data_IF_772781201601
#
_entry.id   IF_772781201601
#
_cell.length_a   1.000
_cell.length_b   1.000
_cell.length_c   1.000
_cell.angle_alpha   90.00
_cell.angle_beta   90.00
_cell.angle_gamma   90.00
#
_symmetry.space_group_name_H-M   'P 1'
#
loop_
_entity.id
_entity.type
_entity.pdbx_description
1 polymer ?
#
# COMPACT_ATOMS: atom_id res chain seq x y z
N UNK A 1 22.73 -40.80 -5.19
CA UNK A 1 22.71 -39.95 -4.28
C UNK A 1 21.77 -38.89 -4.11
N UNK A 2 20.27 -39.64 -3.66
CA UNK A 2 19.54 -37.84 -4.00
C UNK A 2 20.04 -37.29 -2.97
N UNK A 3 19.93 -36.32 -3.41
CA UNK A 3 21.03 -34.80 -2.87
C UNK A 3 19.14 -34.11 -2.44
N UNK A 4 18.69 -34.19 -1.20
CA UNK A 4 17.98 -33.75 -0.34
C UNK A 4 17.50 -32.27 -0.52
N UNK A 5 16.99 -31.93 -1.78
CA UNK A 5 16.22 -30.57 -1.29
C UNK A 5 15.78 -29.70 -0.12
N UNK A 6 17.31 -29.38 0.57
CA UNK A 6 16.76 -28.39 1.61
C UNK A 6 15.69 -27.51 1.82
N UNK A 7 14.26 -27.84 1.62
CA UNK A 7 13.27 -27.27 1.81
C UNK A 7 13.38 -26.16 3.13
N UNK A 8 13.41 -25.01 2.41
CA UNK A 8 13.36 -23.95 3.79
C UNK A 8 11.99 -24.16 4.50
N UNK A 9 12.18 -24.65 5.81
CA UNK A 9 11.62 -24.93 6.32
C UNK A 9 9.89 -23.44 6.61
N UNK A 10 8.90 -24.16 6.63
CA UNK A 10 8.00 -23.32 6.73
C UNK A 10 7.78 -22.20 7.93
N UNK A 11 8.30 -22.35 8.78
CA UNK A 11 8.58 -21.56 9.89
C UNK A 11 9.26 -19.91 9.50
N UNK A 12 10.13 -20.83 8.39
CA UNK A 12 10.98 -19.52 8.35
C UNK A 12 10.35 -18.51 6.87
N UNK A 13 9.71 -19.00 6.63
CA UNK A 13 8.92 -17.65 6.23
C UNK A 13 7.97 -16.55 6.08
N UNK A 14 8.10 -15.29 6.24
CA UNK A 14 7.92 -14.04 6.86
C UNK A 14 6.50 -14.04 6.97
N UNK A 15 5.84 -14.59 6.18
CA UNK A 15 3.85 -15.01 6.44
C UNK A 15 3.82 -15.56 7.09
N UNK A 16 4.16 -17.26 7.32
CA UNK A 16 3.80 -17.86 8.75
C UNK A 16 4.03 -17.14 9.68
N UNK A 17 5.20 -16.37 10.00
CA UNK A 17 5.54 -15.38 10.97
C UNK A 17 4.67 -14.29 11.15
N UNK A 18 4.06 -13.75 10.65
CA UNK A 18 2.93 -12.28 11.17
C UNK A 18 2.23 -12.84 10.72
N UNK A 19 1.53 -14.12 10.10
CA UNK A 19 0.11 -15.00 10.98
C UNK A 19 0.29 -15.66 12.48
N UNK A 20 1.12 -16.23 12.72
CA UNK A 20 1.42 -16.57 14.09
C UNK A 20 1.58 -15.26 14.78
N UNK A 21 2.38 -13.95 14.60
CA UNK A 21 2.27 -12.96 15.12
C UNK A 21 1.07 -12.47 15.66
N UNK A 22 -0.15 -12.13 14.64
CA UNK A 22 -1.52 -11.67 14.83
C UNK A 22 -2.30 -12.73 15.71
N UNK A 23 -2.32 -13.94 15.63
CA UNK A 23 -3.09 -14.89 16.51
C UNK A 23 -2.08 -14.64 17.69
N UNK A 24 -1.38 -15.02 18.30
CA UNK A 24 -0.95 -14.47 19.46
C UNK A 24 -1.24 -13.21 20.08
N UNK A 25 -1.16 -12.06 18.78
CA UNK A 25 -1.65 -10.97 19.16
C UNK A 25 -3.23 -10.93 19.46
N UNK A 26 -3.44 -11.50 18.95
CA UNK A 26 -5.33 -11.72 19.22
C UNK A 26 -5.79 -12.22 20.62
N UNK A 27 -4.78 -13.38 20.77
CA UNK A 27 -5.04 -14.04 22.59
C UNK A 27 -4.10 -13.09 23.27
N UNK A 28 -3.69 -12.65 23.00
CA UNK A 28 -3.10 -11.58 24.35
C UNK A 28 -4.03 -10.34 24.74
N UNK A 29 -4.60 -9.79 23.50
CA UNK A 29 -5.01 -8.81 23.68
C UNK A 29 -6.80 -9.52 24.05
N UNK A 30 -7.19 -10.20 24.43
CA UNK A 30 -8.80 -11.20 24.61
C UNK A 30 -8.13 -11.27 26.29
N UNK A 31 -6.81 -12.12 26.35
CA UNK A 31 -6.58 -12.80 27.76
C UNK A 31 -5.88 -11.73 28.63
N UNK A 32 -5.67 -11.05 28.26
CA UNK A 32 -4.68 -9.95 29.24
C UNK A 32 -4.53 -8.39 28.67
N UNK A 33 -5.55 -7.66 28.84
CA UNK A 33 -5.77 -6.38 27.44
C UNK A 33 -4.84 -5.75 28.70
N UNK A 34 -4.91 -5.19 29.89
CA UNK A 34 -3.60 -4.65 30.40
C UNK A 34 -2.33 -4.43 29.83
N UNK A 35 -1.73 -5.86 29.57
CA UNK A 35 -0.51 -6.01 29.47
C UNK A 35 -0.15 -6.20 27.58
N UNK A 36 -1.42 -5.89 27.07
CA UNK A 36 -1.52 -5.90 25.67
C UNK A 36 -1.64 -4.33 25.21
N UNK A 37 -2.18 -3.65 25.76
CA UNK A 37 -2.06 -2.19 26.09
C UNK A 37 -0.83 -1.87 26.03
N UNK A 38 0.12 -2.30 26.63
CA UNK A 38 1.53 -1.75 27.00
C UNK A 38 2.23 -1.66 25.85
N UNK A 39 1.67 -3.15 24.66
CA UNK A 39 2.70 -3.38 23.58
C UNK A 39 2.23 -2.09 22.41
N UNK A 40 1.64 -1.47 22.23
CA UNK A 40 1.34 -0.25 21.48
C UNK A 40 2.89 -0.18 20.75
N UNK A 41 3.89 0.41 21.85
CA UNK A 41 4.82 1.34 21.31
C UNK A 41 5.33 0.09 20.03
N UNK A 42 5.19 -1.15 20.17
CA UNK A 42 5.78 -2.09 19.49
C UNK A 42 5.77 -1.86 17.98
N UNK A 43 3.91 -1.86 17.46
CA UNK A 43 3.52 -1.74 16.57
C UNK A 43 4.12 0.02 15.85
N UNK A 44 3.97 1.02 17.08
CA UNK A 44 4.58 2.11 16.61
C UNK A 44 5.59 2.52 16.22
N UNK A 45 6.49 1.54 16.86
CA UNK A 45 7.74 1.37 16.24
C UNK A 45 8.21 0.95 14.70
N UNK A 46 7.76 -0.35 14.57
CA UNK A 46 7.97 -0.85 13.18
C UNK A 46 7.48 0.02 12.47
N UNK A 47 6.21 0.82 12.20
CA UNK A 47 5.33 1.98 11.41
C UNK A 47 5.96 2.95 11.26
N UNK A 48 7.00 3.84 12.41
CA UNK A 48 8.00 4.66 12.17
C UNK A 48 9.25 4.57 11.33
N UNK A 49 9.72 3.17 11.71
CA UNK A 49 10.86 2.29 10.88
C UNK A 49 10.72 2.88 9.42
N UNK A 50 9.45 1.91 8.90
CA UNK A 50 8.72 2.09 7.59
C UNK A 50 8.80 3.41 7.32
N UNK A 51 8.07 4.36 7.43
CA UNK A 51 7.39 5.76 7.77
C UNK A 51 8.69 6.84 6.98
N UNK A 52 10.12 6.08 7.92
CA UNK A 52 11.48 6.93 7.98
C UNK A 52 12.22 6.93 6.24
N UNK A 53 11.99 5.46 5.92
CA UNK A 53 12.46 5.29 4.63
C UNK A 53 11.18 5.12 3.67
N UNK A 54 10.18 5.69 3.87
CA UNK A 54 8.99 5.86 2.82
C UNK A 54 10.15 7.41 1.41
N UNK A 55 10.15 8.21 2.32
CA UNK A 55 10.26 9.46 1.50
C UNK A 55 11.96 9.36 0.63
N UNK A 56 13.15 8.78 1.45
CA UNK A 56 14.08 8.29 0.40
C UNK A 56 13.77 7.24 -0.62
N UNK A 57 13.02 6.29 -0.31
CA UNK A 57 12.55 5.09 -1.61
C UNK A 57 11.86 5.63 -2.41
N UNK A 58 11.32 6.78 -2.55
CA UNK A 58 9.89 7.06 -3.45
C UNK A 58 11.03 7.83 -4.63
N UNK A 59 11.72 9.26 -3.86
CA UNK A 59 12.46 10.01 -4.25
C UNK A 59 13.37 8.96 -5.47
N UNK A 60 14.24 8.15 -5.14
CA UNK A 60 15.02 7.26 -5.70
C UNK A 60 14.67 7.05 -6.50
N UNK A 61 13.42 5.78 -6.34
CA UNK A 61 13.01 5.25 -7.34
C UNK A 61 12.49 6.15 -8.31
N UNK A 62 11.69 7.16 -8.04
CA UNK A 62 10.75 7.88 -9.47
C UNK A 62 11.96 8.74 -9.85
N UNK A 63 12.81 9.52 -9.37
CA UNK A 63 14.31 10.13 -9.93
C UNK A 63 14.79 9.37 -11.01
N UNK A 64 15.12 7.56 -10.26
CA UNK A 64 16.05 6.94 -11.42
C UNK A 64 15.00 6.43 -12.61
N UNK A 65 13.90 5.84 -12.22
CA UNK A 65 12.57 5.35 -13.32
C UNK A 65 12.23 6.62 -14.53
N UNK A 66 12.48 8.25 -13.79
CA UNK A 66 12.08 9.71 -15.03
C UNK A 66 13.54 8.82 -15.53
N UNK A 67 15.15 9.42 -14.83
CA UNK A 67 16.03 9.68 -15.28
C UNK A 67 16.74 8.72 -16.50
N UNK A 68 15.41 7.17 -16.71
CA UNK A 68 15.88 6.15 -17.42
C UNK A 68 15.18 6.47 -18.68
N UNK A 69 14.09 7.27 -18.50
CA UNK A 69 13.36 7.69 -19.58
C UNK A 69 13.66 8.41 -20.43
N UNK A 70 13.94 8.29 -21.71
CA UNK A 70 14.69 8.80 -22.78
C UNK A 70 13.68 9.82 -22.98
N UNK A 71 12.45 10.47 -23.33
CA UNK A 71 11.29 10.37 -23.87
C UNK A 71 10.52 11.02 -21.98
N UNK A 72 10.59 12.79 -21.85
CA UNK A 72 9.84 13.41 -20.98
C UNK A 72 8.27 13.47 -21.67
N UNK A 73 7.71 12.96 -22.54
CA UNK A 73 6.36 13.05 -23.01
C UNK A 73 6.10 11.80 -22.94
N UNK A 74 6.55 10.55 -22.81
CA UNK A 74 6.03 9.43 -22.17
C UNK A 74 5.85 9.38 -20.54
N UNK A 75 6.83 10.18 -19.66
CA UNK A 75 6.38 10.42 -18.28
C UNK A 75 4.95 11.41 -18.30
N UNK A 76 5.05 12.30 -19.08
CA UNK A 76 3.53 13.19 -18.89
C UNK A 76 2.59 12.19 -19.02
N UNK A 77 2.38 11.79 -20.27
CA UNK A 77 1.65 10.54 -20.69
C UNK A 77 1.33 9.72 -19.95
N UNK A 78 2.26 8.64 -19.20
CA UNK A 78 2.10 7.90 -17.72
C UNK A 78 1.31 8.63 -16.87
N UNK A 79 1.92 9.57 -16.07
CA UNK A 79 1.33 10.41 -15.27
C UNK A 79 -0.31 10.92 -15.42
N UNK A 80 -0.33 11.11 -16.87
CA UNK A 80 -1.99 12.01 -17.30
C UNK A 80 -2.77 10.43 -17.44
N UNK A 81 -2.32 8.84 -17.98
CA UNK A 81 -3.15 8.03 -17.80
C UNK A 81 -3.66 7.13 -16.39
N UNK A 82 -2.07 7.58 -15.57
CA UNK A 82 -2.26 7.12 -14.08
C UNK A 82 -3.93 8.13 -13.27
N UNK A 83 -3.31 9.58 -13.50
CA UNK A 83 -4.76 10.31 -13.09
C UNK A 83 -6.00 9.99 -13.50
N UNK A 84 -6.18 9.47 -14.90
CA UNK A 84 -7.44 9.58 -15.13
C UNK A 84 -8.09 7.80 -14.52
N UNK A 85 -7.10 6.89 -14.36
CA UNK A 85 -7.06 5.60 -14.24
C UNK A 85 -8.02 6.15 -12.67
N UNK A 86 -7.10 7.09 -11.75
CA UNK A 86 -7.02 7.23 -10.31
C UNK A 86 -8.66 7.73 -10.45
N UNK A 87 -8.74 8.75 -10.79
CA UNK A 87 -10.37 9.43 -11.31
C UNK A 87 -11.41 8.42 -10.89
N UNK A 88 -10.94 7.88 -12.28
CA UNK A 88 -12.25 6.84 -12.96
C UNK A 88 -12.88 5.70 -11.67
N UNK A 89 -11.93 5.01 -11.55
CA UNK A 89 -12.03 4.15 -10.02
C UNK A 89 -12.29 4.93 -8.95
N UNK A 90 -11.78 5.62 -8.18
CA UNK A 90 -12.15 6.03 -7.28
C UNK A 90 -13.75 6.62 -7.43
N UNK A 91 -14.09 6.96 -8.33
CA UNK A 91 -15.44 7.66 -8.46
C UNK A 91 -16.45 6.54 -8.89
N UNK A 92 -15.77 4.84 -9.25
CA UNK A 92 -16.83 3.57 -8.97
C UNK A 92 -16.18 3.56 -7.91
N UNK A 93 -15.90 3.82 -7.14
CA UNK A 93 -15.57 3.25 -5.84
C UNK A 93 -16.66 3.88 -4.50
N UNK A 94 -16.87 5.23 -5.16
CA UNK A 94 -17.77 6.34 -4.58
C UNK A 94 -18.82 5.78 -4.56
N UNK A 95 -19.20 5.48 -6.13
CA UNK A 95 -20.90 5.49 -6.46
C UNK A 95 -21.01 3.57 -5.76
N UNK A 96 -20.18 2.72 -6.04
CA UNK A 96 -19.61 1.11 -5.07
C UNK A 96 -20.35 1.16 -3.77
N UNK A 97 -19.73 2.26 -3.11
CA UNK A 97 -19.62 2.30 -2.02
C UNK A 97 -21.79 2.69 -1.09
N UNK A 98 -21.78 4.12 -1.86
CA UNK A 98 -23.02 4.42 -1.81
C UNK A 98 -24.17 3.35 -2.42
N UNK A 99 -24.17 2.53 -3.35
CA UNK A 99 -25.10 1.81 -3.76
C UNK A 99 -24.93 0.42 -2.41
N UNK A 100 -24.19 0.44 -2.10
CA UNK A 100 -23.69 -0.80 -1.19
C UNK A 100 -24.47 -0.60 0.19
N UNK A 101 -24.36 0.74 0.52
CA UNK A 101 -25.14 1.31 1.76
C UNK A 101 -26.76 2.01 1.42
N UNK A 102 -26.92 1.42 0.35
CA UNK A 102 -28.37 1.84 0.24
C UNK A 102 -28.76 -0.04 0.12
N UNK A 103 -28.24 -0.78 -0.20
CA UNK A 103 -28.59 -2.09 -0.13
C UNK A 103 -28.81 -2.78 0.99
N UNK A 104 -27.79 -2.58 1.89
CA UNK A 104 -26.98 -3.34 3.33
C UNK A 104 -27.83 -2.46 4.26
N UNK A 105 -28.34 -1.14 3.85
CA UNK A 105 -28.70 -0.08 4.89
C UNK A 105 -27.95 -0.51 6.63
N UNK A 106 -26.72 -0.49 6.88
CA UNK A 106 -26.15 -0.77 7.86
C UNK A 106 -26.38 -0.07 9.37
N UNK A 107 -26.72 1.35 8.91
CA UNK A 107 -27.20 2.46 10.22
C UNK A 107 -28.98 1.58 10.29
N UNK A 108 -29.93 1.25 9.63
CA UNK A 108 -30.90 0.96 9.93
C UNK A 108 -31.25 0.67 11.27
N UNK A 109 -32.27 1.07 11.84
CA UNK A 109 -32.73 0.70 13.16
C UNK A 109 -32.02 1.05 14.47
N UNK A 110 -30.85 2.00 14.53
CA UNK A 110 -30.06 2.51 15.25
C UNK A 110 -31.15 3.84 16.56
N UNK A 111 -31.65 4.44 15.23
CA UNK A 111 -32.73 5.36 15.96
C UNK A 111 -32.00 6.31 16.99
N UNK A 112 -30.42 6.72 16.86
CA UNK A 112 -30.02 7.18 17.89
C UNK A 112 -30.04 8.46 18.29
N UNK A 113 -30.19 9.12 19.58
CA UNK A 113 -30.66 10.58 19.23
C UNK A 113 -28.94 11.57 19.50
N UNK A 114 -29.40 12.13 18.89
CA UNK A 114 -28.53 12.98 18.07
C UNK A 114 -27.93 13.90 20.05
N UNK A 115 -28.46 14.10 20.79
CA UNK A 115 -28.73 14.85 21.75
C UNK A 115 -27.84 13.96 22.61
N UNK A 116 -28.25 12.42 22.59
CA UNK A 116 -27.07 11.55 23.35
C UNK A 116 -25.81 11.42 23.60
N UNK A 117 -24.85 12.00 22.21
CA UNK A 117 -23.98 11.99 22.06
C UNK A 117 -22.84 12.97 22.73
N UNK A 118 -21.64 12.23 23.02
CA UNK A 118 -20.64 13.15 24.02
C UNK A 118 -19.70 13.75 22.41
N UNK A 119 -20.04 14.93 21.88
CA UNK A 119 -19.43 15.10 20.47
C UNK A 119 -17.77 15.74 21.38
N UNK A 120 -17.46 15.71 22.26
CA UNK A 120 -16.19 15.97 22.90
C UNK A 120 -15.10 15.25 22.34
N UNK A 121 -16.14 13.94 22.03
CA UNK A 121 -14.70 12.93 21.88
C UNK A 121 -14.39 12.79 20.30
N UNK A 122 -14.98 13.37 19.44
CA UNK A 122 -14.90 13.76 18.28
C UNK A 122 -14.03 15.29 17.59
N UNK A 123 -13.75 16.23 18.85
CA UNK A 123 -13.34 17.95 18.88
C UNK A 123 -12.42 18.27 18.27
N UNK A 124 -11.11 17.32 18.62
CA UNK A 124 -10.02 17.40 17.73
C UNK A 124 -10.03 16.80 16.35
N UNK A 125 -10.87 15.81 15.76
CA UNK A 125 -10.95 16.01 14.27
C UNK A 125 -11.80 16.53 13.75
N UNK A 126 -12.34 17.12 14.18
CA UNK A 126 -13.63 18.18 13.10
C UNK A 126 -12.47 19.52 13.20
N UNK A 127 -11.72 20.21 14.42
CA UNK A 127 -11.07 21.06 14.31
C UNK A 127 -9.75 20.97 13.62
N UNK A 128 -9.23 19.70 13.56
CA UNK A 128 -8.04 19.90 12.15
C UNK A 128 -8.85 19.52 10.79
N UNK A 129 -10.48 19.21 10.41
CA UNK A 129 -10.61 18.47 9.56
C UNK A 129 -11.42 20.32 9.30
N UNK A 130 -11.75 21.51 9.51
CA UNK A 130 -11.90 22.75 9.93
C UNK A 130 -10.73 23.71 9.44
N UNK A 131 -9.45 23.06 9.89
CA UNK A 131 -7.96 23.97 9.20
C UNK A 131 -7.30 23.25 7.86
N UNK A 132 -8.34 22.65 7.24
CA UNK A 132 -8.28 22.02 6.24
C UNK A 132 -8.64 23.30 4.88
N UNK A 133 -7.30 24.06 4.33
CA UNK A 133 -7.46 24.73 3.65
C UNK A 133 -8.11 23.95 2.55
N UNK A 134 -9.23 24.65 1.85
CA UNK A 134 -9.51 23.75 0.70
C UNK A 134 -8.55 23.62 -0.55
N UNK A 135 -8.92 23.31 -2.04
CA UNK A 135 -8.22 22.89 -2.95
C UNK A 135 -7.05 24.01 -3.14
N UNK A 136 -6.65 25.09 -2.77
CA UNK A 136 -5.76 26.23 -2.78
C UNK A 136 -4.64 25.85 -1.49
N UNK A 137 -5.42 25.15 -0.17
CA UNK A 137 -4.22 24.92 0.05
C UNK A 137 -3.37 22.87 0.69
N UNK A 138 -4.38 22.17 -0.85
CA UNK A 138 -3.85 21.32 -0.76
C UNK A 138 -2.99 21.70 -2.17
N UNK A 139 -3.12 22.31 -2.62
CA UNK A 139 -1.96 22.55 -3.93
C UNK A 139 -0.57 23.34 -3.72
N UNK A 140 -1.15 24.47 -2.62
CA UNK A 140 0.67 24.85 -1.40
C UNK A 140 1.17 23.81 -0.64
N UNK A 141 0.32 23.18 -0.25
CA UNK A 141 1.40 21.45 0.38
C UNK A 141 1.91 20.72 -0.53
N UNK A 142 1.67 20.66 -1.81
CA UNK A 142 2.16 19.83 -2.93
C UNK A 142 3.67 20.53 -2.87
N UNK A 143 3.53 21.72 -3.10
CA UNK A 143 4.86 21.92 -3.13
C UNK A 143 5.67 22.61 -1.90
N UNK A 144 7.00 22.27 -1.81
CA UNK A 144 7.74 22.24 -0.16
C UNK A 144 8.52 23.57 0.12
N UNK A 145 8.60 24.30 0.61
CA UNK A 145 9.35 25.38 1.02
C UNK A 145 10.56 25.15 0.87
N UNK A 146 11.73 24.31 0.95
CA UNK A 146 12.64 23.95 1.01
C UNK A 146 12.90 22.56 0.10
N UNK A 147 13.50 22.14 -0.46
CA UNK A 147 14.36 21.09 -0.42
C UNK A 147 14.03 19.87 0.42
N UNK A 148 15.06 20.28 1.53
CA UNK A 148 15.50 19.41 2.24
C UNK A 148 13.97 19.02 3.37
N UNK A 149 13.44 19.97 3.35
CA UNK A 149 11.88 20.81 4.10
C UNK A 149 10.96 19.50 3.26
N UNK A 150 11.06 19.29 1.89
CA UNK A 150 10.06 17.65 1.57
C UNK A 150 10.52 16.66 2.08
N UNK A 151 11.82 15.90 2.76
CA UNK A 151 11.77 14.91 3.46
C UNK A 151 11.79 15.10 4.77
N UNK A 152 11.11 16.46 5.69
CA UNK A 152 10.93 16.29 6.85
C UNK A 152 9.66 16.09 7.33
N UNK A 153 8.19 16.33 6.33
CA UNK A 153 7.23 16.14 6.48
C UNK A 153 7.00 14.77 6.20
N UNK A 154 5.98 14.29 6.45
CA UNK A 154 5.00 13.00 6.82
C UNK A 154 4.01 12.93 5.23
N UNK A 155 4.12 13.74 4.58
CA UNK A 155 3.65 13.47 3.10
C UNK A 155 4.95 13.27 2.11
N UNK A 156 3.89 12.30 1.27
CA UNK A 156 4.25 12.36 -0.06
C UNK A 156 4.91 12.74 -1.52
N UNK A 157 3.67 13.86 -1.48
CA UNK A 157 3.32 14.43 -2.22
C UNK A 157 4.18 15.65 -2.71
N UNK A 158 5.10 16.23 -1.38
CA UNK A 158 6.66 17.29 -1.73
C UNK A 158 7.41 16.46 -2.24
N UNK A 159 7.66 14.98 -1.91
CA UNK A 159 8.72 14.00 -2.13
C UNK A 159 8.59 13.72 -3.94
N UNK A 160 7.16 13.33 -4.09
CA UNK A 160 7.11 13.22 -5.88
C UNK A 160 7.27 14.15 -6.55
N UNK A 161 7.11 15.65 -6.19
CA UNK A 161 6.73 16.53 -7.18
C UNK A 161 8.39 16.82 -7.11
N UNK A 162 9.53 17.11 -6.17
CA UNK A 162 10.84 16.89 -6.05
C UNK A 162 11.66 15.98 -7.43
N UNK A 163 10.59 14.53 -6.92
CA UNK A 163 11.56 14.12 -7.35
C UNK A 163 11.34 13.86 -9.03
N UNK A 164 9.83 13.85 -9.63
CA UNK A 164 9.79 14.60 -10.76
C UNK A 164 10.75 15.71 -11.64
N UNK A 165 10.86 16.55 -10.95
CA UNK A 165 11.64 17.68 -11.21
C UNK A 165 13.12 17.45 -11.34
N UNK A 166 13.94 16.64 -10.37
CA UNK A 166 15.05 16.24 -10.36
C UNK A 166 15.20 15.11 -11.43
N UNK A 167 14.31 14.18 -11.50
CA UNK A 167 14.23 13.34 -12.75
C UNK A 167 14.29 13.68 -13.94
N UNK A 168 12.98 14.94 -14.54
CA UNK A 168 13.37 15.50 -15.34
C UNK A 168 14.43 16.20 -15.64
N UNK A 169 14.85 16.82 -15.23
CA UNK A 169 16.58 17.76 -15.15
C UNK A 169 17.47 16.45 -15.46
N UNK A 170 17.58 15.72 -14.60
CA UNK A 170 18.77 14.55 -14.98
C UNK A 170 18.71 13.74 -16.34
N UNK A 171 17.35 13.96 -16.78
CA UNK A 171 17.12 13.20 -17.93
C UNK A 171 17.33 14.03 -19.20
N UNK A 172 17.19 15.45 -18.89
CA UNK A 172 17.22 16.42 -20.30
C UNK A 172 19.00 16.79 -20.09
N UNK A 173 19.60 17.15 -18.89
CA UNK A 173 21.43 16.68 -19.02
C UNK A 173 21.60 15.47 -19.13
N UNK A 174 21.25 14.65 -19.68
CA UNK A 174 21.99 13.22 -20.47
C UNK A 174 22.84 12.57 -19.63
N UNK A 175 24.28 12.40 -20.58
CA UNK A 175 25.00 11.70 -20.10
C UNK A 175 26.14 12.49 -19.60
N UNK A 176 25.96 13.89 -19.36
CA UNK A 176 27.09 14.65 -18.28
C UNK A 176 26.75 14.60 -16.64
N UNK A 177 25.33 13.75 -16.72
CA UNK A 177 25.31 13.94 -15.33
C UNK A 177 24.44 12.04 -14.55
N UNK A 178 25.58 11.35 -15.74
CA UNK A 178 25.40 9.96 -15.30
C UNK A 178 25.66 9.70 -13.91
N UNK A 179 26.65 10.23 -13.45
CA UNK A 179 27.16 9.37 -12.16
C UNK A 179 26.33 10.13 -10.91
N UNK A 180 25.57 10.85 -11.14
CA UNK A 180 24.38 11.45 -10.41
C UNK A 180 23.61 10.01 -10.55
N UNK A 181 23.09 9.94 -11.55
CA UNK A 181 21.79 8.98 -11.88
C UNK A 181 22.53 7.62 -10.90
N UNK A 182 23.81 7.13 -11.95
CA UNK A 182 24.34 6.41 -10.57
C UNK A 182 24.10 6.03 -9.73
N UNK A 183 24.81 7.80 -8.82
CA UNK A 183 24.66 7.60 -7.09
C UNK A 183 23.17 7.67 -6.54
N UNK A 184 22.34 8.26 -7.24
CA UNK A 184 20.79 7.73 -6.81
C UNK A 184 20.61 6.75 -6.92
N UNK A 185 20.68 5.65 -8.01
CA UNK A 185 20.23 4.24 -8.13
C UNK A 185 21.09 3.37 -7.28
N UNK A 186 22.33 3.62 -6.91
CA UNK A 186 23.01 3.19 -5.38
C UNK A 186 22.90 3.42 -4.47
N UNK A 187 21.84 4.53 -4.34
CA UNK A 187 21.33 4.90 -2.60
C UNK A 187 19.73 4.22 -2.77
N UNK A 188 18.57 3.87 -3.96
CA UNK A 188 17.98 3.35 -4.42
C UNK A 188 17.88 1.76 -3.74
N UNK A 189 19.12 1.34 -4.04
CA UNK A 189 19.55 -0.13 -3.86
C UNK A 189 19.57 -0.65 -2.58
N UNK A 190 20.49 1.09 -1.96
CA UNK A 190 20.64 0.95 -0.30
C UNK A 190 19.42 0.93 0.54
N UNK A 191 18.23 1.78 -0.01
CA UNK A 191 16.95 2.06 0.49
C UNK A 191 16.25 0.36 0.58
N UNK A 192 16.15 0.05 -0.67
CA UNK A 192 15.63 -1.22 -0.94
C UNK A 192 16.19 -2.02 0.35
N UNK A 193 17.28 -2.34 0.00
CA UNK A 193 18.50 -3.20 1.44
C UNK A 193 17.64 -2.74 2.93
N UNK A 194 17.77 -1.80 3.51
CA UNK A 194 17.17 -0.92 5.02
C UNK A 194 15.84 -1.19 4.79
N UNK A 195 14.74 -1.25 3.55
CA UNK A 195 13.56 -1.96 3.75
C UNK A 195 13.13 -3.45 4.29
N UNK A 196 14.29 -4.51 2.91
CA UNK A 196 14.31 -5.64 3.85
C UNK A 196 14.88 -5.73 4.97
N UNK A 197 15.54 -5.44 6.23
CA UNK A 197 15.66 -5.35 7.19
C UNK A 197 14.89 -4.70 8.15
N UNK A 198 14.11 -4.16 7.37
CA UNK A 198 12.62 -3.45 8.53
C UNK A 198 11.67 -4.33 8.73
N UNK A 199 11.60 -5.04 7.31
CA UNK A 199 10.95 -5.93 7.03
C UNK A 199 10.56 -7.22 7.82
N UNK A 200 11.88 -7.35 8.52
CA UNK A 200 12.16 -8.87 9.01
C UNK A 200 11.29 -8.56 10.61
N UNK A 201 11.18 -7.50 11.15
CA UNK A 201 10.77 -6.96 12.09
C UNK A 201 9.62 -6.86 12.35
N UNK A 202 8.76 -7.08 10.82
CA UNK A 202 7.32 -7.00 10.73
C UNK A 202 5.93 -7.80 12.10
N UNK A 203 6.87 -9.47 12.04
CA UNK A 203 6.26 -9.96 13.12
C UNK A 203 6.26 -9.00 14.17
N UNK A 204 7.24 -8.52 14.95
CA UNK A 204 6.84 -8.23 15.95
C UNK A 204 5.83 -6.96 16.33
N UNK A 205 6.29 -5.83 15.13
CA UNK A 205 5.33 -4.75 14.69
C UNK A 205 3.74 -5.18 14.73
N UNK A 206 3.46 -6.17 14.15
CA UNK A 206 2.24 -6.72 14.00
C UNK A 206 1.46 -7.56 15.23
N UNK A 207 2.40 -8.21 15.88
CA UNK A 207 1.58 -8.64 17.28
C UNK A 207 1.30 -7.79 17.88
N UNK A 208 2.58 -6.51 18.06
CA UNK A 208 2.40 -5.39 19.32
C UNK A 208 1.01 -4.54 19.01
N UNK A 209 0.70 -4.21 17.33
CA UNK A 209 -0.59 -3.59 17.06
C UNK A 209 -1.83 -4.09 17.14
N UNK A 210 -1.80 -5.54 17.00
CA UNK A 210 -3.05 -6.27 16.93
C UNK A 210 -3.10 -7.07 18.80
N UNK A 211 -2.43 -6.97 18.93
CA UNK A 211 -2.87 -6.77 21.13
C UNK A 211 -3.25 -5.99 21.06
N UNK A 212 -2.34 -4.66 21.20
CA UNK A 212 -3.13 -3.36 21.37
C UNK A 212 -4.13 -3.06 20.94
N UNK A 213 -4.72 -3.07 20.19
CA UNK A 213 -6.15 -3.11 18.90
C UNK A 213 -7.08 -4.16 19.88
N UNK A 214 -6.90 -5.09 20.07
CA UNK A 214 -8.09 -6.23 20.84
C UNK A 214 -7.32 -5.93 22.12
N UNK A 215 -6.93 -5.73 22.99
CA UNK A 215 -6.96 -5.37 24.16
C UNK A 215 -7.47 -3.90 24.41
N UNK A 216 -7.35 -2.85 23.74
CA UNK A 216 -7.73 -1.62 24.07
C UNK A 216 -9.22 -1.69 23.46
N UNK A 217 -9.84 -2.26 22.38
CA UNK A 217 -11.17 -1.79 22.43
C UNK A 217 -12.02 -3.08 22.10
N UNK A 218 -11.83 -4.43 22.14
CA UNK A 218 -12.01 -5.79 22.96
C UNK A 218 -13.09 -6.25 21.66
N UNK A 219 -13.24 -7.74 21.78
CA UNK A 219 -13.83 -8.04 20.73
C UNK A 219 -15.24 -7.61 21.21
N UNK A 220 -15.92 -7.54 21.77
CA UNK A 220 -16.94 -7.30 22.60
C UNK A 220 -17.75 -5.86 22.08
N UNK A 221 -16.85 -5.12 21.70
CA UNK A 221 -17.12 -3.46 21.56
C UNK A 221 -17.20 -3.98 19.78
N UNK A 222 -17.40 -4.85 19.35
CA UNK A 222 -17.29 -4.32 18.25
C UNK A 222 -18.87 -4.99 17.16
N UNK A 223 -19.40 -5.99 18.58
CA UNK A 223 -21.23 -6.50 18.79
C UNK A 223 -22.22 -5.16 18.18
N UNK A 224 -22.53 -4.49 18.56
CA UNK A 224 -22.79 -3.49 18.15
C UNK A 224 -22.80 -2.68 17.37
N UNK A 225 -21.92 -2.42 16.36
CA UNK A 225 -21.30 -1.93 15.21
C UNK A 225 -21.30 -2.77 14.05
N UNK A 226 -21.13 -4.18 14.30
CA UNK A 226 -20.90 -5.70 13.74
C UNK A 226 -21.48 -5.25 12.22
N UNK A 227 -22.71 -4.93 12.23
CA UNK A 227 -23.46 -5.02 10.99
C UNK A 227 -22.55 -3.66 9.74
N UNK A 228 -22.05 -2.29 10.37
CA UNK A 228 -21.40 -1.61 9.44
C UNK A 228 -19.96 -2.31 9.01
N UNK A 229 -18.93 -3.05 10.19
CA UNK A 229 -18.00 -3.24 9.48
C UNK A 229 -18.27 -4.55 8.62
N UNK A 230 -18.72 -5.52 9.21
CA UNK A 230 -19.63 -6.48 8.10
C UNK A 230 -19.93 -6.03 6.78
N UNK A 231 -21.16 -5.02 6.62
CA UNK A 231 -21.24 -4.54 5.73
C UNK A 231 -19.98 -3.71 4.82
N UNK A 232 -18.84 -3.22 5.40
CA UNK A 232 -18.04 -2.67 4.92
C UNK A 232 -16.88 -3.22 4.49
N UNK A 233 -16.64 -4.53 5.48
CA UNK A 233 -15.81 -6.07 4.57
C UNK A 233 -16.71 -6.60 3.53
N UNK A 234 -17.73 -6.51 3.37
CA UNK A 234 -18.63 -7.74 2.24
C UNK A 234 -18.69 -6.64 1.22
N UNK A 235 -18.90 -4.79 1.06
CA UNK A 235 -18.30 -4.19 0.26
C UNK A 235 -16.87 -3.82 -0.40
N UNK A 236 -16.28 -4.17 0.19
CA UNK A 236 -14.28 -4.32 0.00
C UNK A 236 -14.19 -5.23 -0.86
N UNK A 237 -14.50 -6.41 -0.18
CA UNK A 237 -14.61 -7.61 -0.94
C UNK A 237 -15.06 -8.16 -2.14
N UNK A 238 -16.05 -7.50 -2.27
CA UNK A 238 -17.18 -7.38 -3.65
C UNK A 238 -16.44 -6.32 -4.54
N UNK A 239 -16.04 -4.84 -4.65
CA UNK A 239 -15.21 -3.90 -5.11
C UNK A 239 -14.11 -4.55 -5.63
N UNK A 240 -13.03 -5.27 -4.77
CA UNK A 240 -11.97 -5.83 -5.21
C UNK A 240 -11.97 -6.97 -6.29
N UNK A 241 -12.70 -8.24 -5.69
CA UNK A 241 -13.34 -9.34 -6.53
C UNK A 241 -14.35 -9.01 -7.77
N UNK A 242 -14.99 -8.36 -7.95
CA UNK A 242 -15.72 -7.72 -8.86
C UNK A 242 -15.25 -6.71 -10.00
N UNK A 243 -15.11 -5.45 -9.59
CA UNK A 243 -14.71 -4.23 -10.04
C UNK A 243 -13.03 -4.38 -10.29
N UNK A 244 -12.14 -4.16 -9.05
CA UNK A 244 -11.06 -4.77 -9.75
C UNK A 244 -11.03 -5.94 -10.43
N UNK A 245 -11.63 -6.83 -9.92
CA UNK A 245 -11.87 -8.18 -10.74
C UNK A 245 -11.83 -8.22 -12.29
N UNK A 246 -12.53 -7.31 -12.77
CA UNK A 246 -13.21 -6.78 -13.71
C UNK A 246 -11.91 -5.99 -14.86
N UNK A 247 -11.49 -5.18 -14.15
CA UNK A 247 -10.41 -4.24 -14.41
C UNK A 247 -9.19 -4.95 -14.59
N UNK A 248 -8.81 -6.24 -13.92
CA UNK A 248 -7.46 -7.04 -14.34
C UNK A 248 -7.64 -7.80 -15.35
N UNK A 249 -9.02 -8.59 -15.68
CA UNK A 249 -9.37 -9.42 -16.55
C UNK A 249 -9.11 -8.92 -17.88
N UNK A 250 -9.49 -7.58 -17.89
CA UNK A 250 -9.84 -6.50 -18.97
C UNK A 250 -8.11 -6.15 -19.87
N UNK A 251 -7.26 -6.09 -18.40
CA UNK A 251 -5.76 -5.99 -18.51
C UNK A 251 -5.46 -6.95 -18.73
N UNK A 252 -6.15 -8.32 -18.93
CA UNK A 252 -5.09 -9.79 -19.26
C UNK A 252 -5.10 -10.47 -18.07
N UNK A 253 -5.19 -10.13 -16.83
CA UNK A 253 -4.73 -11.13 -15.68
C UNK A 253 -5.56 -11.26 -14.86
N UNK A 254 -4.82 -12.12 -13.59
CA UNK A 254 -6.17 -13.08 -12.40
C UNK A 254 -6.04 -11.99 -11.41
N UNK A 255 -7.06 -11.13 -11.19
CA UNK A 255 -6.88 -10.70 -9.31
C UNK A 255 -6.46 -11.72 -8.47
N UNK A 256 -6.91 -12.98 -8.30
CA UNK A 256 -7.09 -14.36 -7.26
C UNK A 256 -5.43 -14.43 -7.45
N UNK A 257 -4.79 -14.55 -8.64
CA UNK A 257 -3.25 -14.84 -8.66
C UNK A 257 -2.59 -13.57 -7.89
N UNK A 258 -2.80 -12.65 -8.09
CA UNK A 258 -2.16 -11.22 -8.37
C UNK A 258 -2.56 -10.90 -6.54
N UNK A 259 -3.60 -11.42 -6.23
CA UNK A 259 -3.19 -11.42 -4.39
C UNK A 259 -2.83 -12.22 -3.57
N UNK A 260 -2.91 -13.84 -4.22
CA UNK A 260 -1.56 -14.51 -3.88
C UNK A 260 -0.26 -14.88 -3.88
N UNK A 261 0.39 -13.62 -5.05
CA UNK A 261 1.57 -13.19 -5.22
C UNK A 261 1.76 -12.12 -4.37
N UNK A 262 0.78 -11.27 -4.02
CA UNK A 262 1.22 -9.85 -3.03
C UNK A 262 0.70 -10.43 -1.60
N UNK A 263 0.55 -11.88 -1.46
CA UNK A 263 0.24 -12.42 0.06
C UNK A 263 1.39 -11.91 1.13
N UNK A 264 2.32 -11.67 1.14
CA UNK A 264 3.18 -11.11 2.09
C UNK A 264 2.88 -9.33 2.40
N UNK A 265 2.02 -8.88 1.09
CA UNK A 265 2.40 -7.44 1.59
C UNK A 265 1.61 -7.09 2.31
N UNK A 266 -0.08 -7.93 1.80
CA UNK A 266 -1.44 -7.92 2.20
C UNK A 266 -0.96 -8.10 3.96
N UNK A 267 -0.55 -9.13 4.25
CA UNK A 267 -0.42 -9.60 5.83
C UNK A 267 0.01 -8.31 6.58
N UNK A 268 1.39 -7.53 5.74
CA UNK A 268 2.02 -6.62 6.75
C UNK A 268 1.32 -5.48 6.74
N UNK A 269 0.06 -5.23 5.88
CA UNK A 269 -0.58 -4.36 6.36
C UNK A 269 -1.61 -4.49 7.41
N UNK A 270 -2.36 -5.61 7.00
CA UNK A 270 -3.21 -6.15 8.10
C UNK A 270 -2.80 -6.51 9.33
N UNK A 271 -1.69 -6.59 9.69
CA UNK A 271 -1.32 -6.42 10.83
C UNK A 271 -0.74 -5.14 11.07
N UNK A 272 -0.64 -4.04 10.63
CA UNK A 272 -0.03 -2.20 10.78
C UNK A 272 -1.38 -1.72 10.58
N UNK A 273 -2.56 -2.27 9.75
CA UNK A 273 -3.47 -1.75 9.50
C UNK A 273 -3.09 -0.05 8.62
N UNK A 274 -1.67 0.03 7.45
CA UNK A 274 -1.26 1.16 6.77
C UNK A 274 -0.95 0.40 5.71
N UNK A 275 -1.38 0.83 4.19
CA UNK A 275 -0.58 0.26 2.97
C UNK A 275 0.26 0.94 2.96
N UNK A 276 1.17 2.05 3.52
CA UNK A 276 2.34 2.95 3.38
C UNK A 276 3.37 1.50 3.66
N UNK A 277 3.09 0.96 4.75
CA UNK A 277 4.29 0.01 5.12
C UNK A 277 4.38 -1.29 4.47
N UNK A 278 3.50 -1.70 3.37
CA UNK A 278 4.21 -2.53 2.20
C UNK A 278 4.62 -1.63 0.60
N UNK A 279 4.73 -0.50 0.94
CA UNK A 279 4.85 0.50 -0.83
C UNK A 279 5.89 0.11 -1.28
N UNK A 280 7.03 0.23 -0.69
CA UNK A 280 8.33 -0.29 -0.97
C UNK A 280 8.41 -1.78 -1.85
N UNK A 281 7.51 -2.55 -0.88
CA UNK A 281 7.98 -3.89 -1.40
C UNK A 281 7.33 -4.19 -2.58
N UNK A 282 5.48 -3.47 -2.68
CA UNK A 282 4.77 -3.78 -3.94
C UNK A 282 5.24 -3.15 -4.96
N UNK A 283 6.24 -2.13 -4.78
CA UNK A 283 6.81 -1.85 -6.47
C UNK A 283 8.01 -2.76 -6.45
N UNK A 284 8.67 -3.50 -5.41
CA UNK A 284 9.81 -4.17 -6.19
C UNK A 284 9.04 -5.61 -6.45
N UNK A 285 7.96 -5.17 -6.02
CA UNK A 285 6.81 -7.27 -6.65
C UNK A 285 6.82 -6.93 -7.99
N UNK A 286 5.91 -5.64 -8.39
CA UNK A 286 5.49 -5.36 -9.40
C UNK A 286 6.23 -4.83 -10.99
N UNK A 287 7.89 -4.71 -10.28
CA UNK A 287 8.66 -4.45 -11.34
C UNK A 287 8.82 -6.27 -11.63
N UNK A 288 9.27 -7.15 -10.58
CA UNK A 288 9.33 -8.42 -10.72
C UNK A 288 7.68 -9.09 -11.89
N UNK A 289 6.65 -8.50 -11.97
CA UNK A 289 6.07 -8.53 -12.29
C UNK A 289 6.10 -8.43 -13.85
N UNK A 290 7.02 -7.64 -14.70
CA UNK A 290 7.53 -6.97 -15.58
C UNK A 290 7.13 -5.67 -16.26
N UNK A 291 6.41 -5.15 -14.95
CA UNK A 291 5.77 -3.85 -15.22
C UNK A 291 7.49 -2.95 -15.36
N UNK A 292 7.73 -2.23 -15.81
CA UNK A 292 8.76 -1.25 -16.27
C UNK A 292 9.12 -0.24 -15.00
N UNK A 293 10.38 0.03 -14.45
CA UNK A 293 10.51 0.56 -12.82
C UNK A 293 9.88 1.87 -12.92
N UNK A 294 10.26 2.94 -14.10
CA UNK A 294 9.97 3.91 -14.31
C UNK A 294 8.50 4.20 -14.16
N UNK A 295 7.39 3.75 -14.82
CA UNK A 295 5.89 3.62 -14.34
C UNK A 295 5.85 3.19 -13.30
N UNK A 296 6.38 2.15 -12.47
CA UNK A 296 6.04 1.58 -11.26
C UNK A 296 6.17 2.75 -10.58
N UNK A 297 7.63 3.52 -10.82
CA UNK A 297 8.39 4.54 -9.41
C UNK A 297 7.17 5.89 -9.41
N UNK A 298 6.15 5.80 -10.57
CA UNK A 298 5.65 7.12 -10.92
C UNK A 298 4.02 6.79 -10.28
N UNK A 299 3.53 5.79 -10.81
CA UNK A 299 2.21 5.55 -10.70
C UNK A 299 1.84 5.19 -9.01
N UNK A 300 2.87 4.17 -8.27
CA UNK A 300 2.35 3.49 -7.26
C UNK A 300 2.60 4.66 -5.90
N UNK A 301 3.68 5.25 -5.86
CA UNK A 301 3.71 6.48 -4.88
C UNK A 301 2.65 7.47 -5.43
N UNK A 302 2.14 8.11 -6.15
CA UNK A 302 1.35 8.93 -7.46
C UNK A 302 -0.29 8.23 -6.43
N UNK A 303 -0.52 6.73 -6.58
CA UNK A 303 -1.75 5.99 -6.23
C UNK A 303 -2.22 6.15 -4.34
N UNK A 304 -0.29 6.47 -4.17
CA UNK A 304 -1.08 6.67 -2.44
C UNK A 304 -1.42 7.78 -2.35
N UNK A 305 -1.85 8.65 -2.66
CA UNK A 305 -2.14 9.84 -2.59
C UNK A 305 -3.83 9.90 -3.59
N UNK A 306 -3.81 9.68 -4.26
CA UNK A 306 -5.32 9.66 -5.62
C UNK A 306 -5.97 8.65 -6.00
N UNK A 307 -5.41 7.35 -5.65
CA UNK A 307 -6.01 6.05 -5.92
C UNK A 307 -6.32 5.65 -4.78
N UNK A 308 -7.12 5.90 -3.63
CA UNK A 308 -7.75 5.57 -2.16
C UNK A 308 -9.26 4.72 -2.51
N UNK A 309 -8.88 4.05 -3.08
CA UNK A 309 -10.51 3.29 -3.72
C UNK A 309 -11.12 2.82 -1.85
N UNK A 310 -10.33 2.20 -1.04
CA UNK A 310 -10.70 1.64 0.16
C UNK A 310 -11.85 2.93 1.25
N UNK A 311 -10.85 3.70 1.13
CA UNK A 311 -11.14 5.53 1.54
C UNK A 311 -12.32 5.82 0.97
N UNK A 312 -12.43 5.63 -0.32
CA UNK A 312 -13.40 6.23 -1.17
C UNK A 312 -14.95 5.36 -0.82
N UNK A 313 -14.44 3.98 -0.67
CA UNK A 313 -15.57 2.92 0.20
C UNK A 313 -15.83 3.47 1.63
N UNK A 314 -15.57 3.67 2.44
CA UNK A 314 -15.49 4.18 3.56
C UNK A 314 -15.93 4.75 3.50
N UNK A 315 -15.58 6.46 3.12
CA UNK A 315 -16.65 7.33 3.10
C UNK A 315 -17.53 7.73 2.74
N UNK A 316 -18.68 7.12 1.56
CA UNK A 316 -19.75 6.94 1.34
C UNK A 316 -20.52 5.69 2.34
N UNK A 317 -19.92 4.62 2.34
CA UNK A 317 -20.53 3.68 3.66
C UNK A 317 -20.46 4.76 5.05
N UNK A 318 -19.60 5.39 5.35
CA UNK A 318 -19.81 5.78 6.81
C UNK A 318 -21.14 7.16 7.12
N UNK A 319 -20.97 8.20 5.98
CA UNK A 319 -22.00 8.91 5.98
C UNK A 319 -23.08 8.42 5.59
N UNK A 320 -23.46 7.33 4.87
CA UNK A 320 -24.51 6.82 4.65
C UNK A 320 -25.57 5.66 5.97
N UNK A 321 -24.00 5.37 6.89
CA UNK A 321 -24.59 4.86 8.00
C UNK A 321 -24.84 5.70 9.12
N UNK A 322 -23.93 7.19 8.85
CA UNK A 322 -24.24 7.89 10.56
C UNK A 322 -26.29 8.70 9.92
N UNK A 323 -26.39 8.98 8.76
CA UNK A 323 -27.67 9.43 8.31
C UNK A 323 -28.68 8.50 8.63
N UNK A 324 -28.39 7.22 8.27
CA UNK A 324 -29.56 6.04 8.57
C UNK A 324 -29.46 6.19 10.10
N UNK A 325 -28.21 5.86 10.89
CA UNK A 325 -28.34 5.74 12.02
C UNK A 325 -29.24 6.74 13.07
N UNK A 326 -29.11 7.97 12.61
CA UNK A 326 -29.59 9.44 13.16
C UNK A 326 -31.18 9.89 12.50
N UNK A 327 -31.58 9.21 11.48
CA UNK A 327 -32.97 9.02 10.91
C UNK A 327 -32.80 10.31 9.83
N UNK A 328 -31.43 10.54 9.77
CA UNK A 328 -31.60 12.08 8.66
C UNK A 328 -31.19 11.53 7.63
N UNK A 329 -31.98 11.31 6.43
CA UNK A 329 -32.55 11.01 5.30
C UNK A 329 -31.49 12.17 4.40
N UNK A 330 -30.67 11.75 3.68
CA UNK A 330 -30.00 12.32 2.31
C UNK A 330 -30.86 12.42 0.85
N UNK A 331 -31.25 13.68 0.50
CA UNK A 331 -31.57 13.53 -0.84
C UNK A 331 -30.47 13.25 -2.06
N UNK A 332 -31.38 13.06 -3.04
CA UNK A 332 -30.14 12.37 -3.95
C UNK A 332 -29.14 13.63 -4.34
N UNK A 333 -29.20 14.74 -4.61
CA UNK A 333 -28.29 15.81 -4.62
C UNK A 333 -27.49 15.65 -3.43
N UNK A 334 -27.81 15.87 -2.12
CA UNK A 334 -26.66 15.77 -0.89
C UNK A 334 -25.61 14.66 -1.35
N UNK A 335 -26.32 13.48 -1.92
CA UNK A 335 -25.19 12.21 -2.24
C UNK A 335 -24.12 13.00 -2.80
N UNK A 336 -25.13 13.33 -4.48
CA UNK A 336 -23.79 13.49 -5.45
C UNK A 336 -23.05 14.49 -4.48
N UNK A 337 -23.03 15.61 -3.94
CA UNK A 337 -22.68 16.50 -3.54
C UNK A 337 -21.76 16.01 -2.54
N UNK A 338 -21.61 14.69 -1.98
CA UNK A 338 -21.24 14.33 -0.82
C UNK A 338 -19.96 13.89 -1.37
N UNK A 339 -20.13 12.92 -2.80
CA UNK A 339 -19.66 12.19 -3.52
C UNK A 339 -18.92 13.41 -4.42
N UNK A 340 -18.82 14.07 -4.72
CA UNK A 340 -17.96 15.31 -5.22
C UNK A 340 -16.98 15.79 -4.10
N UNK A 341 -17.38 16.39 -2.98
CA UNK A 341 -16.59 16.88 -1.81
C UNK A 341 -15.50 15.71 -1.42
N UNK A 342 -15.77 14.67 -1.02
CA UNK A 342 -15.43 13.87 -1.32
C UNK A 342 -14.20 13.13 -1.93
N UNK A 343 -14.53 13.31 -3.28
CA UNK A 343 -13.92 12.92 -4.22
C UNK A 343 -12.42 14.27 -4.28
N UNK A 344 -12.76 15.27 -3.85
CA UNK A 344 -11.60 16.18 -3.13
C UNK A 344 -11.09 16.23 -2.28
N UNK A 345 -11.53 16.09 -1.29
CA UNK A 345 -11.51 16.15 0.10
C UNK A 345 -10.36 14.74 0.46
N UNK A 346 -10.52 13.49 -0.55
CA UNK A 346 -9.61 12.38 -0.22
C UNK A 346 -8.87 12.51 -0.80
N UNK A 347 -8.21 13.43 -1.61
CA UNK A 347 -6.52 13.55 -2.42
C UNK A 347 -5.54 13.97 -1.44
N UNK A 348 -5.90 14.62 -0.50
CA UNK A 348 -4.99 14.88 0.53
C UNK A 348 -4.83 14.07 1.93
N UNK A 349 -5.79 13.17 1.63
CA UNK A 349 -6.14 12.66 3.12
C UNK A 349 -4.83 11.11 2.75
N UNK A 350 -3.66 11.10 3.69
CA UNK A 350 -2.53 10.52 3.93
C UNK A 350 -2.99 9.01 4.22
N UNK A 351 -2.49 8.90 3.48
CA UNK A 351 -3.07 6.80 4.20
C UNK A 351 -2.36 6.55 5.90
N UNK A 352 -2.67 7.91 7.07
CA UNK A 352 -2.36 7.65 8.05
C UNK A 352 -3.67 6.78 8.97
N UNK A 353 -3.48 6.24 10.26
CA UNK A 353 -4.55 5.96 11.14
C UNK A 353 -5.12 7.53 11.04
N UNK A 354 -6.24 7.28 11.30
CA UNK A 354 -7.34 8.72 11.67
C UNK A 354 -7.18 9.68 10.31
N UNK A 355 -6.60 9.47 9.75
CA UNK A 355 -6.97 10.78 8.15
C UNK A 355 -8.28 10.46 7.96
N UNK A 356 -8.53 8.99 7.59
CA UNK A 356 -9.66 8.76 7.21
C UNK A 356 -11.26 9.72 8.19
N UNK A 357 -11.32 9.53 9.38
CA UNK A 357 -12.06 10.07 10.67
C UNK A 357 -11.89 11.75 10.26
N UNK A 358 -10.80 12.33 10.00
CA UNK A 358 -10.59 13.70 9.70
C UNK A 358 -11.58 14.28 8.49
N UNK A 359 -11.05 13.40 7.23
CA UNK A 359 -11.87 13.29 5.60
C UNK A 359 -13.47 13.37 5.91
N UNK A 360 -13.86 12.57 7.09
CA UNK A 360 -15.20 12.23 6.99
C UNK A 360 -15.94 13.19 8.23
N UNK A 361 -15.09 14.08 8.90
CA UNK A 361 -15.34 14.77 9.25
C UNK A 361 -15.93 16.36 8.39
N UNK A 362 -14.54 16.43 7.34
CA UNK A 362 -14.45 17.21 6.58
C UNK A 362 -15.95 17.24 5.49
N UNK A 363 -15.80 15.86 5.11
CA UNK A 363 -17.44 15.60 4.23
C UNK A 363 -18.66 15.84 5.00
N UNK A 364 -18.47 15.57 6.25
CA UNK A 364 -19.98 15.93 6.95
C UNK A 364 -20.36 17.18 7.16
N UNK A 365 -19.40 18.22 7.37
CA UNK A 365 -19.29 19.90 7.42
C UNK A 365 -20.03 20.21 6.05
N UNK A 366 -19.97 19.66 5.19
CA UNK A 366 -20.88 20.54 3.58
C UNK A 366 -21.48 19.69 3.24
N UNK A 367 -22.49 18.81 4.12
CA UNK A 367 -23.58 18.33 4.49
C UNK A 367 -24.29 18.00 5.87
N UNK A 368 -24.68 19.24 6.00
CA UNK A 368 -24.87 19.74 7.72
C UNK A 368 -26.13 18.66 8.12
N UNK A 369 -26.90 17.88 7.23
CA UNK A 369 -27.87 17.35 7.77
C UNK A 369 -27.32 16.07 8.44
N UNK A 370 -25.91 15.61 8.89
CA UNK A 370 -26.13 14.37 8.91
C UNK A 370 -24.81 15.03 10.40
N UNK A 371 -25.17 15.61 11.79
CA UNK A 371 -24.41 15.70 12.98
C UNK A 371 -23.32 15.55 12.84
N UNK A 372 -22.28 16.04 12.95
CA UNK A 372 -20.97 15.80 13.12
C UNK A 372 -20.64 14.58 14.01
N UNK A 373 -21.36 15.24 15.11
CA UNK A 373 -21.09 14.55 16.67
C UNK A 373 -21.79 13.38 16.76
N UNK A 374 -22.19 12.64 15.41
CA UNK A 374 -22.78 11.29 15.14
C UNK A 374 -21.76 10.38 14.86
N UNK A 375 -19.98 11.11 14.35
CA UNK A 375 -18.69 10.26 14.44
C UNK A 375 -18.27 9.31 15.73
N UNK A 376 -19.05 9.79 16.27
CA UNK A 376 -18.65 9.40 17.46
C UNK A 376 -18.76 7.70 17.84
N UNK A 377 -20.02 7.30 17.15
CA UNK A 377 -20.83 6.16 16.68
C UNK A 377 -19.56 5.07 15.84
N UNK A 378 -19.06 5.98 14.99
CA UNK A 378 -17.77 5.05 14.21
C UNK A 378 -16.14 4.83 14.85
N UNK A 379 -16.44 5.72 15.99
CA UNK A 379 -14.63 6.33 16.67
C UNK A 379 -14.38 4.82 16.86
N UNK A 380 -15.04 4.21 17.88
CA UNK A 380 -14.85 2.85 18.39
C UNK A 380 -14.22 1.50 17.51
N UNK A 381 -14.78 1.63 16.04
CA UNK A 381 -14.61 0.79 14.97
C UNK A 381 -13.29 1.16 13.93
N UNK A 382 -13.60 2.62 13.92
CA UNK A 382 -12.42 3.23 13.03
C UNK A 382 -10.99 2.53 12.81
N UNK A 383 -10.45 1.60 13.87
CA UNK A 383 -9.23 0.57 13.44
C UNK A 383 -9.73 -0.31 12.60
N UNK A 384 -10.56 -0.85 13.10
CA UNK A 384 -10.45 -2.31 12.07
C UNK A 384 -11.32 -1.98 10.86
N UNK A 385 -11.77 -0.65 10.42
CA UNK A 385 -12.48 0.03 9.36
C UNK A 385 -11.44 0.64 8.48
N UNK A 386 -10.11 0.54 9.15
CA UNK A 386 -8.70 1.24 9.15
C UNK A 386 -8.00 -0.14 8.44
N UNK A 387 -8.04 -1.18 8.69
CA UNK A 387 -7.41 -2.63 8.06
C UNK A 387 -8.03 -2.65 6.76
N UNK A 388 -9.30 -2.66 6.61
CA UNK A 388 -9.72 -3.19 5.23
C UNK A 388 -9.64 -1.84 4.33
N UNK A 389 -9.79 -0.94 4.94
CA UNK A 389 -9.43 0.42 3.74
C UNK A 389 -7.83 0.24 3.21
N UNK A 390 -7.07 0.18 3.91
CA UNK A 390 -5.45 0.00 3.83
C UNK A 390 -5.47 -1.27 2.88
N UNK A 391 -6.16 -2.32 3.17
CA UNK A 391 -5.93 -4.05 1.79
C UNK A 391 -6.39 -3.32 1.05
N UNK A 392 -7.28 -2.77 1.14
CA UNK A 392 -8.44 -2.50 -0.44
C UNK A 392 -7.23 -1.29 -1.23
N UNK A 393 -6.96 -0.38 -0.52
CA UNK A 393 -6.44 0.36 -1.29
C UNK A 393 -4.70 0.05 -1.75
N UNK A 394 -4.21 -1.10 -1.08
CA UNK A 394 -2.79 -1.60 -1.68
C UNK A 394 -3.01 -2.00 -2.85
N UNK A 395 -4.14 -3.64 -3.01
CA UNK A 395 -5.05 -4.32 -3.97
C UNK A 395 -4.86 -3.30 -5.59
N UNK A 396 -5.72 -2.20 -4.84
CA UNK A 396 -6.35 -1.09 -5.82
C UNK A 396 -4.79 -0.25 -7.02
N UNK A 397 -3.92 -0.01 -5.64
CA UNK A 397 -2.85 0.21 -6.49
C UNK A 397 -1.71 -0.20 -7.12
N UNK A 398 -1.63 -1.44 -6.48
CA UNK A 398 -1.08 -2.65 -7.56
C UNK A 398 -1.74 -3.01 -8.62
N UNK A 399 -3.24 -3.23 -9.09
CA UNK A 399 -3.74 -3.22 -10.28
C UNK A 399 -3.72 -2.25 -10.97
N UNK A 400 -3.39 -0.55 -10.36
CA UNK A 400 -3.48 0.34 -10.90
C UNK A 400 -1.92 0.54 -12.04
N UNK A 401 -0.83 -0.17 -11.34
CA UNK A 401 0.76 -0.23 -11.78
C UNK A 401 0.40 -1.06 -12.79
N UNK A 402 -0.69 -1.83 -12.89
CA UNK A 402 -0.39 -3.19 -13.86
C UNK A 402 -1.12 -2.70 -14.78
N UNK A 403 -2.07 -2.08 -14.75
CA UNK A 403 -3.09 -1.84 -15.99
C UNK A 403 -2.47 -0.59 -16.57
N UNK A 404 -1.90 0.57 -15.69
CA UNK A 404 -0.84 1.72 -16.70
C UNK A 404 0.03 1.44 -17.16
N UNK A 405 1.19 0.47 -16.90
CA UNK A 405 1.91 -0.31 -17.35
C UNK A 405 1.33 -1.12 -19.25
N UNK A 406 0.35 -1.21 -19.04
CA UNK A 406 -0.18 -1.94 -20.47
C UNK A 406 -0.76 -1.08 -21.23
N UNK A 407 -1.20 -0.23 -20.78
CA UNK A 407 -1.68 1.33 -21.58
C UNK A 407 -0.53 2.22 -22.26
N UNK A 408 0.18 1.89 -21.49
CA UNK A 408 1.77 2.52 -21.35
C UNK A 408 2.83 1.47 -22.84
N UNK A 409 2.28 -0.11 -22.83
CA UNK A 409 3.40 -0.46 -23.48
C UNK A 409 4.77 -1.06 -22.91
N UNK A 410 4.71 -0.68 -21.37
CA UNK A 410 5.89 -0.78 -20.45
C UNK A 410 5.32 -2.43 -19.42
N UNK A 411 4.72 -3.19 -20.59
CA UNK A 411 4.46 -4.44 -19.63
C UNK A 411 4.64 -5.42 -20.21
N UNK A 412 5.74 -6.34 -19.69
CA UNK A 412 6.11 -7.82 -20.02
C UNK A 412 5.64 -8.65 -19.68
N UNK A 413 4.18 -9.11 -20.68
CA UNK A 413 3.19 -9.96 -20.48
C UNK A 413 3.53 -11.56 -20.41
N UNK A 414 4.27 -11.58 -20.85
CA UNK A 414 5.39 -13.06 -20.96
C UNK A 414 5.40 -13.28 -19.50
N UNK A 415 6.34 -12.27 -18.75
CA UNK A 415 6.82 -11.99 -17.78
C UNK A 415 5.62 -12.26 -16.18
N UNK A 416 4.57 -11.53 -16.91
CA UNK A 416 3.45 -11.53 -15.80
C UNK A 416 2.65 -12.44 -16.06
N UNK A 417 2.88 -13.38 -16.66
CA UNK A 417 1.85 -14.75 -16.93
C UNK A 417 3.07 -15.61 -15.90
N UNK A 418 4.17 -16.02 -16.13
CA UNK A 418 5.00 -16.25 -15.80
C UNK A 418 5.15 -16.02 -14.02
N UNK A 419 5.19 -14.93 -13.94
CA UNK A 419 5.08 -15.05 -12.36
C UNK A 419 3.94 -14.91 -11.77
N UNK A 420 2.95 -14.75 -12.32
CA UNK A 420 1.74 -15.08 -11.76
C UNK A 420 1.45 -16.76 -11.59
N UNK A 421 1.74 -17.97 -12.25
CA UNK A 421 1.67 -18.97 -12.34
C UNK A 421 2.72 -19.81 -11.48
N UNK A 422 3.31 -18.96 -10.63
CA UNK A 422 4.65 -19.60 -10.01
C UNK A 422 5.97 -19.99 -10.79
N UNK A 423 6.27 -20.01 -12.15
CA UNK A 423 7.13 -20.64 -13.06
C UNK A 423 8.53 -19.75 -13.19
N UNK A 424 8.36 -18.36 -12.22
CA UNK A 424 10.07 -17.79 -12.30
C UNK A 424 10.40 -18.24 -10.24
N UNK A 425 9.43 -18.87 -9.85
CA UNK A 425 9.52 -19.67 -8.56
C UNK A 425 10.66 -20.26 -8.85
N UNK A 426 10.07 -21.51 -9.20
CA UNK A 426 10.45 -23.10 -9.79
C UNK A 426 11.30 -22.82 -10.67
N UNK A 427 11.98 -21.66 -11.79
CA UNK A 427 12.52 -21.39 -12.49
C UNK A 427 14.35 -20.97 -11.69
N UNK A 428 14.18 -20.17 -10.61
CA UNK A 428 14.90 -19.55 -10.05
C UNK A 428 15.27 -20.71 -8.71
N UNK A 429 14.51 -21.53 -8.37
CA UNK A 429 14.50 -23.25 -7.71
C UNK A 429 15.60 -23.98 -8.55
N UNK A 430 15.28 -23.93 -10.00
CA UNK A 430 15.91 -24.88 -10.67
C UNK A 430 17.38 -24.66 -11.37
N UNK A 431 17.52 -23.09 -10.88
CA UNK A 431 18.56 -22.36 -11.71
C UNK A 431 19.94 -22.63 -10.41
N UNK A 432 19.45 -22.84 -8.99
CA UNK A 432 20.04 -22.61 -7.57
C UNK A 432 20.37 -23.70 -7.30
N UNK A 433 19.10 -25.35 -7.71
CA UNK A 433 19.68 -26.02 -7.70
C UNK A 433 20.58 -26.78 -8.46
N UNK A 434 20.41 -26.12 -9.88
CA UNK A 434 21.75 -26.50 -11.36
C UNK A 434 22.98 -25.75 -10.90
N UNK A 435 23.21 -25.09 -10.05
CA UNK A 435 24.37 -24.23 -9.66
C UNK A 435 25.21 -24.85 -8.86
N UNK A 436 25.39 -25.89 -8.63
CA UNK A 436 26.16 -26.62 -7.78
C UNK A 436 27.47 -27.07 -9.51
N UNK A 437 28.98 -26.38 -8.70
CA UNK A 437 30.00 -27.12 -9.47
C UNK A 437 30.20 -28.35 -9.59
N UNK A 438 30.45 -29.44 -10.16
CA UNK A 438 31.25 -30.19 -10.28
C UNK A 438 32.57 -30.14 -10.27
N UNK A 439 32.84 -30.32 -9.39
CA UNK A 439 34.24 -29.72 -9.13
C UNK A 439 34.57 -30.58 -7.92
N UNK A 440 34.87 -31.42 -7.71
CA UNK A 440 35.62 -32.40 -6.82
C UNK A 440 35.53 -33.96 -7.53
N UNK A 441 36.62 -34.91 -8.34
CA UNK A 441 36.88 -36.30 -8.52
C UNK A 441 36.78 -36.41 -9.73
N UNK A 442 37.95 -35.97 -9.46
CA UNK A 442 39.12 -36.66 -10.89
C UNK A 442 40.78 -36.45 -10.24
N UNK A 443 41.06 -37.26 -9.02
CA UNK A 443 42.55 -37.67 -8.24
C UNK A 443 42.62 -39.25 -8.79
N UNK A 444 43.53 -39.83 -9.47
CA UNK A 444 44.10 -40.87 -9.47
C UNK A 444 44.01 -41.51 -10.57
N UNK A 445 44.79 -41.55 -11.74
CA UNK A 445 45.30 -42.81 -11.99
C UNK A 445 46.34 -42.08 -12.84
N UNK A 446 47.53 -43.09 -12.74
CA UNK A 446 49.00 -42.59 -13.35
C UNK A 446 49.31 -42.55 -14.66
N UNK A 447 50.03 -42.03 -15.45
CA UNK A 447 51.16 -42.45 -16.44
C UNK A 447 52.33 -42.05 -15.54
N UNK A 448 53.32 -43.19 -15.92
CA UNK A 448 54.62 -43.27 -15.74
C UNK A 448 54.92 -43.32 -17.27
N UNK A 449 56.40 -42.18 -17.28
CA UNK A 449 57.49 -42.38 -18.25
C UNK A 449 57.94 -41.10 -19.47
N UNK A 450 58.88 -40.82 -19.34
CA UNK A 450 59.71 -40.64 -20.17
C UNK A 450 60.22 -38.93 -20.24
N UNK A 451 61.21 -39.23 -19.79
CA UNK A 451 62.36 -38.64 -19.92
C UNK A 451 62.66 -37.83 -21.00
N UNK A 452 63.40 -36.78 -20.60
CA UNK A 452 64.36 -35.60 -20.90
C UNK A 452 64.82 -35.35 -22.59
N UNK A 453 64.79 -33.90 -22.95
CA UNK A 453 65.88 -33.61 -23.53
C UNK A 453 65.70 -31.71 -23.78
N UNK A 454 66.85 -31.61 -23.24
CA UNK A 454 67.71 -30.73 -24.06
C UNK A 454 66.90 -28.81 -24.48
N UNK A 455 67.81 -28.03 -23.73
CA UNK A 455 68.76 -27.15 -24.15
C UNK A 455 68.59 -26.04 -25.00
N UNK A 456 68.53 -24.48 -24.52
CA UNK A 456 68.75 -23.54 -24.79
C UNK A 456 68.56 -22.50 -25.62
N UNK A 457 69.11 -21.33 -25.24
CA UNK A 457 67.78 -19.70 -25.70
C UNK A 457 68.55 -18.84 -26.92
N UNK A 458 67.77 -18.09 -26.65
CA UNK A 458 68.47 -17.13 -28.28
C UNK A 458 67.46 -16.32 -28.41
N UNK A 459 67.46 -14.91 -27.71
CA UNK A 459 67.81 -13.71 -27.90
C UNK A 459 66.06 -13.37 -28.03
#
# INVERSE_FOLDING_TARGET
MATRTQSVPLWRHLYLQVLVAIALGVAVGHFAPSAAQALKPLGDLFVRLIRMVIAPVVFCAVVTGIASMRDMKAVGRAGGKALLYFELISTVALGFGLLMGHLLQPGAGFNVSIASLDASAVSGYVSRAAHGEGLTGFLMQVVPDTFVGAFTHEEILPVLLLALLCGSALSVLGERVKPVVDLVDGAAAMMFRIVGFITRVAPIGAFGAIAFTVGKFGVGSLLPMFRLVACFYLSALLFVFVVLGAVARLAGFSILRFLVFIREELLIVLGTSTSESALPQLMLKLEQLGCRRGVVGLVVPTGYSFNLDGTSLYMTLAVLFLAQATNTPLTLTQQLMLLAVTMLTSKGSAAVVGAGFVTLAASLSVVPTVPVAAMVLVLGIDRFMSECRSLTNLVGNGVAAIVVCAWEGALDRERLRAALHGELQDAHRSAADGAMPAAAGREGEGVEGLSAEAARPGR
#
